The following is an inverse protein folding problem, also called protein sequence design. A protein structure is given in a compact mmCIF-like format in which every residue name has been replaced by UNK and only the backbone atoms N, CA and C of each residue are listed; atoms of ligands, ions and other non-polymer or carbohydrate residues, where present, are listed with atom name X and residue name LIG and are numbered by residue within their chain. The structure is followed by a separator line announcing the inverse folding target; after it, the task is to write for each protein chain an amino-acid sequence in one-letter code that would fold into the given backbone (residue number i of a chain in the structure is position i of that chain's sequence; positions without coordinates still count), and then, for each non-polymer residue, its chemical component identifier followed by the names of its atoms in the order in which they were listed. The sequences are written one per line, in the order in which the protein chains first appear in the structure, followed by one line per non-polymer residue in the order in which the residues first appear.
data_IF_609872585959
#
_entry.id   IF_609872585959
#
_cell.length_a   1.000
_cell.length_b   1.000
_cell.length_c   1.000
_cell.angle_alpha   90.00
_cell.angle_beta   90.00
_cell.angle_gamma   90.00
#
_symmetry.space_group_name_H-M   'P 1'
#
loop_
_entity.id
_entity.type
_entity.pdbx_description
1 polymer ?
#
# COMPACT_ATOMS: atom_id res chain seq x y z
N UNK A 1 5.42 -0.22 8.47
CA UNK A 1 6.74 -0.44 7.36
C UNK A 1 7.00 -1.78 7.22
N UNK A 2 6.64 -2.56 7.52
CA UNK A 2 6.95 -4.02 7.21
C UNK A 2 6.38 -4.32 6.00
N UNK A 3 4.91 -3.94 5.89
CA UNK A 3 4.11 -4.27 4.90
C UNK A 3 4.78 -3.60 3.45
N UNK A 4 5.06 -2.13 3.31
CA UNK A 4 5.57 -1.76 2.48
C UNK A 4 7.08 -2.27 2.02
N UNK A 5 7.79 -2.27 3.03
CA UNK A 5 9.08 -3.35 2.25
C UNK A 5 8.86 -4.71 1.61
N UNK A 6 7.86 -5.07 1.86
CA UNK A 6 7.45 -6.58 1.21
C UNK A 6 6.71 -6.46 0.03
N UNK A 7 6.12 -5.26 0.19
CA UNK A 7 5.36 -4.84 -1.56
C UNK A 7 6.58 -4.39 -2.60
N UNK A 8 7.61 -3.75 -2.20
CA UNK A 8 8.77 -3.56 -2.66
C UNK A 8 9.62 -4.67 -3.49
N UNK A 9 9.63 -6.19 -2.80
CA UNK A 9 10.15 -6.84 -3.48
C UNK A 9 9.27 -7.83 -3.77
N UNK A 10 7.74 -7.28 -3.72
CA UNK A 10 6.79 -8.68 -4.42
C UNK A 10 6.09 -8.44 -5.88
N UNK A 11 6.82 -9.68 -6.40
CA UNK A 11 6.56 -9.25 -7.70
C UNK A 11 5.76 -10.45 -8.49
N UNK A 12 4.51 -11.16 -7.75
CA UNK A 12 3.44 -11.79 -7.87
C UNK A 12 1.87 -10.97 -7.70
N UNK A 13 2.25 -10.44 -7.00
CA UNK A 13 0.76 -9.64 -5.97
C UNK A 13 0.21 -8.56 -6.94
N UNK A 14 -1.03 -8.76 -7.71
CA UNK A 14 -1.43 -7.94 -8.69
C UNK A 14 -2.41 -7.36 -8.21
N UNK A 15 -3.40 -7.68 -6.64
CA UNK A 15 -4.36 -7.03 -5.64
C UNK A 15 -3.83 -6.95 -4.50
N UNK A 16 -3.75 -5.62 -3.88
CA UNK A 16 -3.88 -5.67 -2.64
C UNK A 16 -5.34 -4.74 -1.71
N UNK A 17 -6.19 -5.73 -0.78
CA UNK A 17 -7.38 -5.18 -0.72
C UNK A 17 -6.66 -4.67 1.16
N UNK A 18 -6.46 -3.29 1.49
CA UNK A 18 -6.13 -2.46 2.78
C UNK A 18 -7.34 -2.02 2.90
N UNK A 19 -8.66 -1.70 2.78
CA UNK A 19 -9.98 -1.10 2.90
C UNK A 19 -9.70 -1.75 4.82
N UNK A 20 -10.60 -0.91 5.24
CA UNK A 20 -10.85 -0.90 6.38
C UNK A 20 -9.63 -1.07 7.69
N UNK A 21 -8.33 -0.71 7.34
CA UNK A 21 -7.23 -1.26 8.30
C UNK A 21 -6.44 0.31 9.32
N UNK A 22 -7.17 1.35 9.38
CA UNK A 22 -6.43 2.54 9.88
C UNK A 22 -5.36 3.11 9.62
N UNK A 23 -4.79 3.01 8.72
CA UNK A 23 -3.68 3.33 7.55
C UNK A 23 -3.81 4.69 7.86
N UNK A 24 -2.57 5.06 9.00
CA UNK A 24 -2.74 6.65 9.14
C UNK A 24 -1.80 7.50 7.87
N UNK A 25 -1.16 8.49 7.34
CA UNK A 25 -0.86 9.30 6.53
C UNK A 25 0.55 8.47 6.20
N UNK A 26 1.24 8.27 7.63
CA UNK A 26 2.55 8.36 6.96
C UNK A 26 2.63 6.32 7.03
N UNK A 27 1.99 6.21 6.91
CA UNK A 27 1.10 4.44 6.46
C UNK A 27 0.97 4.73 4.62
N UNK A 28 0.25 5.30 4.37
CA UNK A 28 0.49 5.93 2.99
C UNK A 28 1.35 6.44 2.44
N UNK A 29 2.12 7.36 3.18
CA UNK A 29 3.29 7.72 2.69
C UNK A 29 4.31 6.36 1.92
N UNK A 30 4.41 5.65 3.43
CA UNK A 30 5.37 4.32 2.79
C UNK A 30 4.88 3.21 1.99
N UNK A 31 3.52 3.05 1.96
CA UNK A 31 2.93 2.79 0.72
C UNK A 31 3.14 3.42 -0.42
N UNK A 32 2.67 4.39 -0.81
CA UNK A 32 2.91 5.20 -2.15
C UNK A 32 4.65 5.70 -2.69
N UNK A 33 5.59 5.29 -1.14
CA UNK A 33 7.07 5.00 -2.10
C UNK A 33 7.65 3.55 -2.18
N UNK A 34 6.57 2.56 -2.01
CA UNK A 34 6.82 1.07 -2.44
C UNK A 34 6.47 1.14 -3.83
N UNK A 35 4.97 1.95 -4.17
CA UNK A 35 4.39 1.64 -5.36
C UNK A 35 5.35 2.24 -6.68
N UNK A 36 5.99 3.11 -6.03
CA UNK A 36 7.15 4.00 -6.90
C UNK A 36 8.21 2.55 -7.45
N UNK A 37 8.14 1.57 -7.00
CA UNK A 37 9.05 0.57 -7.23
C UNK A 37 8.41 -0.72 -7.49
N UNK A 38 7.36 -1.10 -7.26
CA UNK A 38 6.41 -2.55 -7.28
C UNK A 38 5.34 -1.94 -8.94
N UNK A 39 5.91 -3.06 -9.53
CA UNK A 39 5.75 -3.31 -11.01
C UNK A 39 4.27 -3.73 -11.15
N UNK A 40 4.23 -4.56 -10.31
CA UNK A 40 2.64 -5.94 -10.33
C UNK A 40 1.59 -5.14 -9.91
N UNK A 41 1.54 -4.82 -9.08
CA UNK A 41 0.74 -4.14 -8.50
C UNK A 41 -0.50 -3.48 -9.11
N UNK A 42 -1.65 -3.89 -9.59
CA UNK A 42 -2.24 -3.33 -10.93
C UNK A 42 -3.66 -2.86 -9.94
N UNK A 43 -3.77 -3.36 -8.65
CA UNK A 43 -5.04 -2.61 -7.81
C UNK A 43 -4.91 -3.11 -6.31
N UNK A 44 -4.40 -1.59 -5.22
CA UNK A 44 -4.57 -1.21 -4.36
C UNK A 44 -5.94 -0.11 -4.19
N UNK A 45 -6.85 -1.30 -2.81
CA UNK A 45 -8.07 -0.59 -2.18
C UNK A 45 -7.24 -0.10 -0.86
N UNK A 46 -7.42 1.37 -0.43
CA UNK A 46 -7.53 1.72 0.87
C UNK A 46 -8.90 2.97 1.32
N UNK A 47 -9.92 2.26 1.36
CA UNK A 47 -11.00 2.98 1.34
C UNK A 47 -11.17 2.43 2.72
N UNK A 48 -12.01 3.60 3.62
CA UNK A 48 -12.24 4.09 4.85
C UNK A 48 -11.11 3.34 5.90
N UNK A 49 -9.52 3.97 5.28
CA UNK A 49 -8.70 4.59 6.08
C UNK A 49 -8.25 5.66 6.74
N UNK A 50 -7.33 6.11 7.40
CA UNK A 50 -7.57 7.42 8.48
C UNK A 50 -6.25 8.16 7.40
N UNK A 51 -6.29 8.21 6.15
CA UNK A 51 -4.84 8.66 5.23
C UNK A 51 -4.83 10.36 5.44
N UNK A 52 -6.09 10.82 6.01
CA UNK A 52 -6.16 12.40 5.61
C UNK A 52 -6.64 12.98 4.83
N UNK A 53 -6.80 14.01 4.50
CA UNK A 53 -7.34 14.59 3.84
C UNK A 53 -6.50 14.98 2.41
#
# INVERSE_FOLDING_TARGET
MALAEALKTNATLTVLNLRDNNIGPEGAIALADALKINTTLTYLSLWNNTIGP
#
